data_IF_213248232917
#
_entry.id   IF_213248232917
#
_cell.length_a   1.000
_cell.length_b   1.000
_cell.length_c   1.000
_cell.angle_alpha   90.00
_cell.angle_beta   90.00
_cell.angle_gamma   90.00
#
_symmetry.space_group_name_H-M   'P 1'
#
loop_
_entity.id
_entity.type
_entity.pdbx_description
1 polymer ?
#
# COMPACT_ATOMS: atom_id res chain seq x y z
N UNK A 1 -0.43 -9.50 22.16
CA UNK A 1 0.02 -7.99 21.33
C UNK A 1 1.28 -8.36 21.86
N UNK A 2 2.34 -8.06 20.72
CA UNK A 2 4.10 -7.90 20.91
C UNK A 2 4.32 -6.42 21.53
N UNK A 3 4.31 -6.29 22.81
CA UNK A 3 4.52 -5.22 23.38
C UNK A 3 6.49 -4.50 23.50
N UNK A 4 6.88 -5.63 22.71
CA UNK A 4 8.67 -4.69 22.58
C UNK A 4 8.75 -4.49 21.48
N UNK A 5 8.43 -4.40 20.55
CA UNK A 5 8.73 -3.50 18.97
C UNK A 5 7.42 -2.92 19.17
N UNK A 6 7.34 -1.86 20.22
CA UNK A 6 6.03 -0.26 20.12
C UNK A 6 6.81 0.81 20.24
N UNK A 7 6.54 1.80 19.36
CA UNK A 7 6.91 2.97 19.60
C UNK A 7 5.93 3.94 19.73
N UNK A 8 6.03 5.17 20.39
CA UNK A 8 4.76 5.89 20.69
C UNK A 8 5.29 7.09 19.76
N UNK A 9 4.12 7.20 19.43
CA UNK A 9 3.64 8.86 18.27
C UNK A 9 3.55 10.09 19.21
N UNK A 10 3.05 9.58 20.23
CA UNK A 10 2.54 10.99 21.32
C UNK A 10 4.13 11.87 21.46
N UNK A 11 4.99 11.48 21.78
CA UNK A 11 6.38 11.64 21.99
C UNK A 11 7.38 11.57 20.78
N UNK A 12 7.99 12.62 20.16
CA UNK A 12 9.04 12.56 19.18
C UNK A 12 10.79 12.28 19.85
N UNK A 13 11.28 11.63 19.84
CA UNK A 13 12.50 11.50 20.01
C UNK A 13 13.38 10.77 19.39
N UNK A 14 13.87 11.38 18.63
CA UNK A 14 15.38 10.80 17.49
C UNK A 14 16.10 9.68 18.26
N UNK A 15 16.52 10.20 19.20
CA UNK A 15 17.31 9.01 20.09
C UNK A 15 16.50 7.41 20.29
N UNK A 16 15.21 7.67 21.06
CA UNK A 16 14.71 6.59 21.29
C UNK A 16 14.49 5.99 20.10
N UNK A 17 13.63 6.59 19.23
CA UNK A 17 12.78 6.02 17.52
C UNK A 17 14.50 5.26 16.97
N UNK A 18 15.55 6.37 17.28
CA UNK A 18 16.88 5.47 16.44
C UNK A 18 17.35 4.28 17.09
N UNK A 19 17.28 3.82 18.49
CA UNK A 19 17.14 2.70 18.97
C UNK A 19 16.59 1.81 19.01
N UNK A 20 14.91 2.18 18.86
CA UNK A 20 13.83 1.38 18.28
C UNK A 20 14.40 0.70 16.86
N UNK A 21 14.62 1.49 15.91
CA UNK A 21 15.12 1.08 14.50
C UNK A 21 16.63 0.44 14.48
N UNK A 22 17.44 0.27 15.47
CA UNK A 22 18.34 -0.89 15.91
C UNK A 22 17.90 -1.99 16.08
N UNK A 23 16.77 -1.67 17.30
CA UNK A 23 16.19 -3.22 17.26
C UNK A 23 15.76 -3.84 16.55
N UNK A 24 15.29 -3.16 15.69
CA UNK A 24 14.57 -3.91 14.65
C UNK A 24 15.64 -4.94 13.46
N UNK A 25 16.28 -3.76 13.17
CA UNK A 25 17.72 -4.47 12.35
C UNK A 25 18.07 -5.66 13.04
N UNK A 26 18.50 -5.52 13.87
CA UNK A 26 19.27 -6.96 15.40
C UNK A 26 17.72 -8.22 14.64
N UNK A 27 16.88 -7.90 14.10
CA UNK A 27 16.32 -9.16 14.33
C UNK A 27 15.44 -9.59 13.18
N UNK A 28 16.66 -8.83 11.84
CA UNK A 28 16.50 -9.75 10.63
C UNK A 28 16.53 -10.84 10.17
N UNK A 29 16.38 -11.52 8.91
CA UNK A 29 16.76 -12.78 9.32
C UNK A 29 16.20 -13.31 7.34
N UNK A 30 17.36 -13.16 6.69
CA UNK A 30 17.17 -13.30 5.35
C UNK A 30 17.32 -14.88 4.47
N UNK A 31 16.91 -15.64 5.55
CA UNK A 31 16.87 -17.36 5.56
C UNK A 31 15.44 -17.39 4.91
N UNK A 32 14.54 -16.30 5.69
CA UNK A 32 13.22 -16.89 5.15
C UNK A 32 13.18 -16.44 3.99
N UNK A 33 13.67 -15.52 3.10
CA UNK A 33 13.46 -14.98 1.77
C UNK A 33 13.56 -16.13 0.82
N UNK A 34 14.87 -16.98 1.44
CA UNK A 34 15.26 -18.48 0.26
C UNK A 34 13.64 -19.25 0.88
N UNK A 35 13.18 -19.86 1.70
CA UNK A 35 11.78 -20.54 1.78
C UNK A 35 10.82 -19.49 0.72
N UNK A 36 10.44 -18.05 0.94
CA UNK A 36 9.23 -17.93 0.47
C UNK A 36 9.67 -17.61 -0.84
N UNK A 37 10.89 -17.57 -1.68
CA UNK A 37 11.12 -17.96 -3.43
C UNK A 37 11.33 -19.27 -3.69
N UNK A 38 11.47 -20.24 -2.60
CA UNK A 38 11.12 -21.49 -3.45
C UNK A 38 9.65 -21.80 -3.24
N UNK A 39 8.08 -21.45 -2.38
CA UNK A 39 7.23 -21.78 -2.56
C UNK A 39 6.72 -20.77 -3.75
N UNK A 40 7.11 -19.80 -3.96
CA UNK A 40 7.14 -18.80 -5.61
C UNK A 40 7.49 -19.84 -6.73
N UNK A 41 8.12 -19.94 -6.72
CA UNK A 41 8.86 -21.40 -7.84
C UNK A 41 8.33 -22.32 -8.18
N UNK A 42 7.99 -22.99 -6.86
CA UNK A 42 6.69 -24.04 -7.08
C UNK A 42 5.58 -23.67 -7.42
N UNK A 43 5.31 -22.49 -7.09
CA UNK A 43 3.65 -22.58 -7.01
C UNK A 43 3.13 -21.53 -8.45
N UNK A 44 4.53 -20.71 -8.84
CA UNK A 44 3.40 -20.14 -10.28
C UNK A 44 3.39 -20.78 -11.33
N UNK A 45 3.66 -21.84 -11.59
CA UNK A 45 3.14 -22.37 -12.57
C UNK A 45 2.04 -23.20 -12.80
N UNK A 46 1.52 -22.92 -11.44
CA UNK A 46 0.09 -23.96 -11.04
C UNK A 46 -1.17 -23.16 -11.21
N UNK A 47 -1.15 -21.93 -12.54
CA UNK A 47 -2.25 -20.92 -12.68
C UNK A 47 -2.94 -21.23 -13.57
N UNK A 48 -4.42 -21.25 -12.91
CA UNK A 48 -5.89 -21.94 -13.50
C UNK A 48 -6.03 -20.42 -14.33
N UNK A 49 -6.14 -19.33 -13.92
CA UNK A 49 -6.49 -18.28 -14.92
C UNK A 49 -5.34 -17.61 -15.31
N UNK A 50 -4.98 -17.21 -16.68
CA UNK A 50 -4.26 -16.23 -17.33
C UNK A 50 -4.56 -15.18 -17.14
N UNK A 51 -3.68 -14.07 -16.53
CA UNK A 51 -3.94 -12.57 -17.05
C UNK A 51 -2.92 -12.08 -18.37
N UNK A 52 -3.65 -11.09 -18.75
CA UNK A 52 -3.00 -10.37 -20.18
C UNK A 52 -3.09 -9.09 -20.04
N UNK A 53 -2.22 -8.37 -20.53
CA UNK A 53 -2.00 -7.12 -20.65
C UNK A 53 -2.88 -6.56 -21.67
N UNK A 54 -3.63 -5.56 -21.49
CA UNK A 54 -4.48 -4.78 -22.55
C UNK A 54 -4.58 -3.32 -22.25
N UNK A 55 -5.12 -2.14 -22.70
CA UNK A 55 -5.57 -1.12 -22.96
C UNK A 55 -6.83 -0.93 -22.49
N UNK A 56 -7.61 -1.77 -21.63
CA UNK A 56 -8.62 -2.05 -20.83
C UNK A 56 -9.09 -1.15 -19.48
N UNK A 57 -9.67 -0.17 -19.41
CA UNK A 57 -9.98 0.00 -18.05
C UNK A 57 -11.53 0.56 -17.64
N UNK A 58 -11.97 -0.06 -16.52
CA UNK A 58 -12.85 0.14 -16.02
C UNK A 58 -12.68 1.55 -14.72
N UNK A 59 -11.90 1.97 -14.88
CA UNK A 59 -11.86 2.99 -13.72
C UNK A 59 -11.57 4.36 -14.46
N UNK A 60 -12.46 5.65 -14.44
CA UNK A 60 -12.15 6.88 -15.05
C UNK A 60 -12.12 8.00 -14.04
N UNK A 61 -10.83 8.46 -14.74
CA UNK A 61 -10.89 10.33 -13.40
C UNK A 61 -12.36 10.76 -13.12
N UNK A 62 -11.90 10.80 -12.09
CA UNK A 62 -13.15 11.75 -11.47
C UNK A 62 -12.84 13.10 -10.63
N UNK A 63 -11.55 12.89 -10.10
CA UNK A 63 -10.91 14.14 -9.67
C UNK A 63 -9.56 14.09 -9.37
N UNK A 64 -8.67 15.36 -9.51
CA UNK A 64 -6.85 15.86 -9.54
C UNK A 64 -6.51 16.58 -8.37
N UNK A 65 -5.54 16.16 -7.55
CA UNK A 65 -4.59 17.37 -6.97
C UNK A 65 -2.81 17.29 -7.29
N UNK A 66 -3.16 18.74 -7.67
CA UNK A 66 -1.53 19.05 -7.82
C UNK A 66 -0.73 19.34 -6.84
N UNK A 67 0.88 19.58 -6.86
CA UNK A 67 1.38 19.97 -5.65
C UNK A 67 1.06 21.30 -5.03
N UNK A 68 1.02 22.36 -5.90
CA UNK A 68 0.16 23.37 -5.74
C UNK A 68 -0.63 23.76 -5.19
N UNK A 69 -1.51 22.82 -5.46
CA UNK A 69 -3.27 22.41 -4.54
C UNK A 69 -3.12 21.99 -3.66
N UNK A 70 -2.03 22.01 -2.95
CA UNK A 70 -2.12 21.24 -1.32
C UNK A 70 -1.26 22.45 -0.37
N UNK A 71 -2.31 22.87 -0.13
CA UNK A 71 -1.81 23.93 1.63
C UNK A 71 -1.39 22.96 2.58
N UNK A 72 0.03 22.21 3.33
CA UNK A 72 0.37 21.67 4.32
C UNK A 72 1.01 22.29 5.45
N UNK A 73 0.47 22.03 6.57
CA UNK A 73 1.34 22.89 7.69
C UNK A 73 1.88 21.67 8.76
N UNK A 74 3.07 21.43 9.52
CA UNK A 74 3.18 20.77 10.83
C UNK A 74 2.61 21.15 11.96
N UNK A 75 2.95 20.26 12.57
CA UNK A 75 1.94 19.97 14.18
C UNK A 75 1.73 21.57 14.57
N UNK A 76 3.11 22.21 14.60
CA UNK A 76 3.15 23.80 15.03
C UNK A 76 2.25 24.83 14.01
N UNK A 77 2.32 24.45 13.18
CA UNK A 77 1.21 25.32 11.87
C UNK A 77 2.53 26.12 11.19
N UNK A 78 3.54 25.08 11.28
CA UNK A 78 4.85 25.83 9.86
C UNK A 78 4.52 25.41 8.71
N UNK A 79 4.77 26.36 7.85
CA UNK A 79 4.22 25.41 6.35
C UNK A 79 4.96 24.96 5.85
N UNK A 80 4.49 23.78 4.74
CA UNK A 80 5.42 23.01 4.03
C UNK A 80 5.49 22.75 2.51
N UNK A 81 6.34 23.44 1.78
CA UNK A 81 6.44 23.09 0.82
C UNK A 81 6.03 21.81 0.33
N UNK A 82 5.49 21.75 -0.89
CA UNK A 82 4.96 20.10 -1.40
C UNK A 82 5.35 20.04 -2.97
N UNK A 83 6.39 19.46 -3.10
CA UNK A 83 6.45 19.48 -4.44
C UNK A 83 6.01 17.97 -5.41
N UNK A 84 5.60 16.85 -4.84
CA UNK A 84 4.79 15.92 -5.18
C UNK A 84 3.79 15.54 -4.06
N UNK A 85 2.63 14.82 -4.82
CA UNK A 85 1.28 14.73 -3.99
C UNK A 85 1.12 13.34 -4.81
N UNK A 86 1.62 12.45 -4.26
CA UNK A 86 0.99 10.69 -5.28
C UNK A 86 0.77 9.86 -4.11
N UNK A 87 0.23 8.48 -4.16
CA UNK A 87 0.45 7.20 -3.83
C UNK A 87 -0.47 7.20 -2.18
N UNK A 88 -1.19 8.00 -2.20
CA UNK A 88 -1.62 8.68 -1.22
C UNK A 88 -3.18 7.77 -1.05
N UNK A 89 -4.00 7.58 0.16
CA UNK A 89 -4.58 6.38 0.74
C UNK A 89 -5.82 7.40 1.10
N UNK A 90 -7.15 6.66 1.02
CA UNK A 90 -8.56 7.00 0.98
C UNK A 90 -8.95 6.15 1.82
N UNK A 91 -10.31 6.85 2.85
CA UNK A 91 -10.87 6.14 3.54
C UNK A 91 -12.08 6.77 4.03
N UNK A 92 -13.60 6.57 4.66
CA UNK A 92 -14.46 7.23 4.31
C UNK A 92 -14.79 7.47 6.06
N UNK A 93 -15.17 8.82 6.17
CA UNK A 93 -15.47 9.67 7.21
C UNK A 93 -16.48 10.23 6.91
N UNK A 94 -17.37 10.04 8.64
CA UNK A 94 -18.49 10.45 8.41
C UNK A 94 -19.54 10.18 7.58
N UNK A 95 -21.00 10.22 7.21
CA UNK A 95 -21.98 10.28 6.25
C UNK A 95 -21.34 11.01 4.93
N UNK A 96 -20.29 11.88 4.88
CA UNK A 96 -20.27 12.58 3.72
C UNK A 96 -18.67 12.70 3.14
N UNK A 97 -17.95 12.37 4.11
CA UNK A 97 -15.91 12.90 3.46
C UNK A 97 -15.68 11.19 2.92
N UNK A 98 -14.53 11.74 2.53
CA UNK A 98 -13.62 11.05 2.43
C UNK A 98 -12.24 11.80 3.02
N UNK A 99 -11.64 11.08 3.85
CA UNK A 99 -10.05 11.13 4.35
C UNK A 99 -9.16 10.67 3.56
N UNK A 100 -8.09 11.63 3.12
CA UNK A 100 -7.15 11.65 2.64
C UNK A 100 -5.64 11.73 3.24
N UNK A 101 -5.49 10.20 3.28
CA UNK A 101 -3.65 10.43 3.16
C UNK A 101 -2.80 10.24 2.79
N UNK A 102 -2.35 11.60 2.78
CA UNK A 102 -1.60 12.51 1.65
C UNK A 102 -0.09 11.78 1.86
N UNK A 103 0.32 11.48 0.55
CA UNK A 103 1.99 11.17 0.77
C UNK A 103 2.66 12.33 0.21
N UNK A 104 3.59 13.05 0.38
CA UNK A 104 3.70 14.06 -0.05
C UNK A 104 5.17 14.29 0.03
N UNK A 105 6.04 14.48 -0.79
CA UNK A 105 7.70 15.04 -1.14
C UNK A 105 8.17 16.23 -1.35
N UNK A 106 8.85 16.75 -0.61
CA UNK A 106 9.53 17.76 -0.91
C UNK A 106 11.05 17.89 -1.85
N UNK A 107 12.22 19.11 -1.26
CA UNK A 107 13.03 19.15 -2.68
C UNK A 107 14.01 17.98 -2.60
N UNK A 108 13.94 17.23 -1.74
CA UNK A 108 14.65 16.18 -1.36
C UNK A 108 13.34 14.99 -1.49
N UNK A 109 13.50 14.23 -3.10
CA UNK A 109 12.23 13.74 -3.56
C UNK A 109 11.93 12.04 -2.91
N UNK A 110 13.34 11.64 -2.12
CA UNK A 110 13.21 10.48 -1.82
C UNK A 110 12.77 10.89 -0.18
N UNK A 111 12.56 12.18 0.47
CA UNK A 111 12.44 12.70 1.90
C UNK A 111 10.44 13.00 1.85
N UNK A 112 9.76 11.86 2.07
CA UNK A 112 8.47 11.93 2.20
C UNK A 112 8.06 11.37 3.56
N UNK A 113 6.58 12.45 3.56
CA UNK A 113 5.44 12.11 4.66
C UNK A 113 4.31 12.16 4.54
N UNK A 114 3.73 11.81 5.48
CA UNK A 114 2.30 11.82 5.53
C UNK A 114 1.59 12.54 5.95
N UNK A 115 0.83 13.17 5.39
CA UNK A 115 -0.56 14.51 5.81
C UNK A 115 -1.76 13.86 5.83
N UNK A 116 -3.25 14.90 6.36
CA UNK A 116 -4.47 14.01 6.18
C UNK A 116 -5.02 15.37 5.76
N UNK A 117 -6.12 15.23 5.42
CA UNK A 117 -7.35 15.90 4.65
C UNK A 117 -8.07 15.39 4.94
N UNK A 118 -9.71 16.16 4.25
CA UNK A 118 -10.67 15.13 3.87
C UNK A 118 -11.58 16.40 2.77
N UNK A 119 -11.76 15.90 2.36
CA UNK A 119 -12.63 15.92 1.07
C UNK A 119 -14.30 15.97 0.67
N UNK A 120 -14.99 16.67 1.08
CA UNK A 120 -16.70 15.98 0.78
C UNK A 120 -16.62 15.45 -0.55
N UNK A 121 -17.54 14.53 -0.69
CA UNK A 121 -17.51 13.36 -1.20
C UNK A 121 -18.11 13.83 -2.76
N UNK A 122 -19.06 15.24 -2.20
CA UNK A 122 -19.98 15.69 -3.32
C UNK A 122 -18.95 16.77 -4.30
N UNK A 123 -17.30 17.01 -3.67
CA UNK A 123 -16.80 18.13 -4.18
C UNK A 123 -15.81 16.82 -4.73
N UNK A 124 -15.57 16.01 -4.34
CA UNK A 124 -14.68 15.42 -5.38
C UNK A 124 -15.21 15.02 -6.67
N UNK A 125 -14.60 16.14 -7.69
CA UNK A 125 -14.57 16.38 -9.31
C UNK A 125 -13.21 17.78 -9.89
N UNK A 126 -12.96 16.96 -10.76
CA UNK A 126 -11.80 17.89 -11.32
C UNK A 126 -10.74 18.03 -10.36
N UNK A 127 -10.45 19.07 -10.61
CA UNK A 127 -9.08 20.00 -9.48
C UNK A 127 -9.52 20.22 -8.41
N UNK A 128 -9.11 19.50 -7.05
CA UNK A 128 -9.01 19.59 -6.02
C UNK A 128 -8.12 20.75 -5.45
N UNK A 129 -8.42 21.78 -4.62
CA UNK A 129 -7.47 22.05 -3.19
C UNK A 129 -7.65 21.34 -2.00
N UNK A 130 -6.69 21.69 -1.28
CA UNK A 130 -6.83 20.82 0.01
C UNK A 130 -5.94 21.12 0.81
N UNK A 131 -6.12 21.99 2.19
CA UNK A 131 -5.60 21.90 3.29
C UNK A 131 -5.42 20.52 4.01
N UNK A 132 -3.71 20.46 4.94
CA UNK A 132 -3.67 19.44 5.26
C UNK A 132 -3.07 19.72 6.69
N UNK A 133 -3.05 18.92 7.53
CA UNK A 133 -1.63 18.83 8.40
C UNK A 133 -1.06 17.57 8.37
N UNK A 134 -0.05 17.75 8.70
CA UNK A 134 1.23 16.54 9.09
C UNK A 134 0.57 15.66 10.33
N UNK A 135 0.30 14.52 9.80
CA UNK A 135 0.71 13.46 10.34
C UNK A 135 1.83 12.53 11.14
N UNK A 136 2.62 12.06 9.91
CA UNK A 136 3.34 11.19 9.80
C UNK A 136 4.90 11.60 9.54
N UNK A 137 5.61 12.93 10.18
CA UNK A 137 6.59 13.12 9.77
C UNK A 137 8.25 11.69 9.31
N UNK A 138 8.83 12.07 8.95
CA UNK A 138 10.55 11.54 9.11
C UNK A 138 10.44 11.86 10.50
N UNK A 139 11.05 11.20 11.56
CA UNK A 139 12.20 11.07 12.63
C UNK A 139 13.22 11.15 12.38
N UNK A 140 13.93 10.58 11.59
CA UNK A 140 15.27 10.36 11.66
C UNK A 140 15.73 10.95 9.95
N UNK A 141 16.60 11.73 9.72
CA UNK A 141 17.06 12.03 8.49
C UNK A 141 17.56 11.40 7.72
N UNK A 142 17.42 9.73 7.55
CA UNK A 142 17.70 8.68 7.06
C UNK A 142 16.37 8.43 6.27
N UNK A 143 15.16 8.95 6.89
CA UNK A 143 14.04 7.70 6.93
C UNK A 143 13.21 8.74 5.72
N UNK A 144 12.12 7.94 5.04
CA UNK A 144 11.18 8.27 3.93
C UNK A 144 10.00 7.52 4.93
N UNK A 145 9.07 8.50 4.59
CA UNK A 145 7.04 7.95 5.12
C UNK A 145 6.71 7.46 3.97
N UNK A 146 5.98 6.60 3.22
CA UNK A 146 5.56 6.36 1.88
C UNK A 146 4.30 5.17 2.22
N UNK A 147 3.55 5.52 1.04
CA UNK A 147 2.86 4.40 0.29
C UNK A 147 1.42 4.26 1.53
N UNK A 148 1.21 4.92 2.16
CA UNK A 148 -0.34 4.39 3.37
C UNK A 148 -1.59 3.98 2.92
N UNK A 149 -2.04 3.32 3.37
CA UNK A 149 -2.71 2.14 3.17
C UNK A 149 -3.82 1.95 4.04
N UNK A 150 -5.18 2.04 4.07
CA UNK A 150 -5.78 1.87 5.48
C UNK A 150 -6.34 0.44 5.42
N UNK A 151 -6.42 -0.17 6.43
CA UNK A 151 -6.73 -1.44 7.05
C UNK A 151 -8.69 -1.49 6.70
N UNK A 152 -9.34 -2.64 5.69
CA UNK A 152 -10.76 -2.92 5.40
C UNK A 152 -11.35 -3.03 6.45
N UNK A 153 -11.08 -3.47 7.57
CA UNK A 153 -12.11 -3.91 8.76
C UNK A 153 -11.55 -2.67 9.53
N UNK A 154 -10.74 -1.58 10.33
CA UNK A 154 -10.40 -0.72 10.78
C UNK A 154 -9.80 0.84 10.32
N UNK A 155 -10.69 1.57 10.23
CA UNK A 155 -10.57 2.71 9.24
C UNK A 155 -9.20 3.66 10.27
N UNK A 156 -8.91 3.50 11.51
CA UNK A 156 -8.21 3.90 12.34
C UNK A 156 -6.83 3.34 12.31
N UNK A 157 -6.53 2.25 11.59
CA UNK A 157 -5.22 1.64 11.50
C UNK A 157 -4.61 1.93 10.26
N UNK A 158 -3.35 2.69 10.25
CA UNK A 158 -2.72 3.17 8.85
C UNK A 158 -1.37 2.20 8.47
N UNK A 159 -1.40 1.50 7.53
CA UNK A 159 -0.08 0.76 7.47
C UNK A 159 0.75 1.78 6.07
N UNK A 160 1.59 2.19 5.98
CA UNK A 160 2.87 2.29 5.21
C UNK A 160 4.25 1.99 5.57
N UNK A 161 4.86 2.52 4.32
CA UNK A 161 6.36 1.78 4.60
C UNK A 161 6.96 3.10 4.99
N UNK A 162 7.86 2.51 5.92
CA UNK A 162 9.48 3.64 6.02
C UNK A 162 10.46 3.25 5.06
N UNK A 163 11.26 3.63 4.52
CA UNK A 163 12.61 3.11 3.97
C UNK A 163 14.01 4.23 5.20
N UNK A 164 14.80 3.77 5.02
CA UNK A 164 15.87 3.84 5.30
C UNK A 164 16.70 4.30 4.90
N UNK A 165 17.84 5.26 4.30
CA UNK A 165 19.11 5.56 3.42
C UNK A 165 20.08 5.73 4.76
N UNK A 166 20.91 5.06 4.95
CA UNK A 166 21.91 5.10 6.27
C UNK A 166 23.15 5.11 5.60
N UNK A 167 24.07 6.05 6.19
CA UNK A 167 25.16 5.97 5.61
C UNK A 167 26.24 5.02 6.24
N UNK A 168 26.56 4.07 5.40
CA UNK A 168 27.51 2.98 5.97
C UNK A 168 27.20 2.56 7.69
N UNK A 169 26.22 2.11 7.58
CA UNK A 169 25.57 1.22 8.72
C UNK A 169 25.43 -0.60 8.62
N UNK A 170 25.23 -1.11 8.96
CA UNK A 170 25.38 -2.89 9.51
C UNK A 170 24.53 -3.00 8.05
N UNK A 171 23.23 -2.24 7.35
CA UNK A 171 22.70 -2.18 6.14
C UNK A 171 22.60 -0.68 6.03
N UNK A 172 22.30 -1.06 4.20
CA UNK A 172 22.61 0.56 3.54
C UNK A 172 21.71 0.88 3.74
N UNK A 173 20.20 0.14 3.12
CA UNK A 173 19.01 0.28 2.69
C UNK A 173 17.98 -0.39 3.98
N UNK A 174 17.52 0.07 4.54
CA UNK A 174 16.04 -0.57 4.77
C UNK A 174 14.49 -0.27 4.67
N UNK A 175 13.89 -1.26 4.47
CA UNK A 175 12.24 -1.15 4.16
C UNK A 175 11.17 -1.71 4.90
N UNK A 176 11.01 -1.38 5.97
CA UNK A 176 9.96 -1.90 6.78
C UNK A 176 8.42 -1.51 6.58
N UNK A 177 7.36 -2.52 6.78
CA UNK A 177 6.08 -1.81 6.69
C UNK A 177 6.05 -1.60 8.13
N UNK A 178 5.08 -0.76 8.09
CA UNK A 178 4.68 -0.60 10.01
C UNK A 178 2.43 -0.05 10.16
N UNK A 179 2.30 -0.29 10.56
CA UNK A 179 1.19 -0.49 11.22
C UNK A 179 1.24 1.13 12.25
N UNK A 180 0.46 1.52 12.06
CA UNK A 180 0.48 2.93 12.89
C UNK A 180 -1.43 3.29 13.68
N UNK A 181 -1.64 2.93 14.70
CA UNK A 181 -2.44 3.13 15.12
C UNK A 181 -3.17 4.50 15.36
N UNK A 182 -4.46 5.23 14.81
CA UNK A 182 -4.55 6.37 15.10
C UNK A 182 -5.91 6.87 15.93
N UNK A 183 -6.75 7.74 16.55
CA UNK A 183 -7.59 8.22 16.52
C UNK A 183 -8.10 9.10 15.58
N UNK A 184 -9.30 9.33 15.87
CA UNK A 184 -10.27 10.02 14.32
C UNK A 184 -11.18 10.99 15.60
N UNK A 185 -11.10 12.35 15.95
CA UNK A 185 -12.04 13.30 16.54
C UNK A 185 -12.34 14.68 15.61
N UNK A 186 -13.32 14.74 15.15
CA UNK A 186 -13.90 16.35 14.36
C UNK A 186 -13.13 16.77 13.20
N UNK A 187 -12.53 15.95 12.34
CA UNK A 187 -11.45 16.00 11.39
C UNK A 187 -10.08 16.07 11.70
N UNK A 188 -9.49 15.38 12.80
CA UNK A 188 -8.33 15.73 12.93
C UNK A 188 -8.07 14.25 13.38
N UNK A 189 -6.85 13.59 12.79
CA UNK A 189 -5.98 12.15 13.41
C UNK A 189 -5.02 12.75 14.07
N UNK A 190 -4.64 11.97 15.23
CA UNK A 190 -3.63 11.57 16.15
C UNK A 190 -3.48 10.50 16.13
N UNK A 191 -2.24 10.24 15.13
CA UNK A 191 -1.11 8.94 15.29
C UNK A 191 -1.10 8.72 17.20
N UNK A 192 -1.01 7.44 17.06
CA UNK A 192 -0.48 7.10 18.58
C UNK A 192 0.55 5.85 18.61
N UNK A 193 0.72 5.09 17.75
CA UNK A 193 1.73 3.97 18.02
C UNK A 193 2.31 3.57 16.96
N UNK A 194 3.36 3.50 16.67
CA UNK A 194 4.28 2.52 15.75
C UNK A 194 4.30 1.20 15.77
N UNK A 195 4.19 0.45 14.68
CA UNK A 195 4.39 -1.51 14.98
C UNK A 195 4.52 -1.95 13.78
N UNK A 196 6.11 -2.48 14.02
CA UNK A 196 6.50 -2.98 12.44
C UNK A 196 5.74 -4.27 11.96
N UNK A 197 5.08 -4.61 10.92
CA UNK A 197 4.96 -5.49 10.60
C UNK A 197 5.81 -7.20 10.68
N UNK A 198 5.95 -7.81 11.99
CA UNK A 198 6.46 -9.18 11.98
C UNK A 198 6.10 -10.38 11.62
N UNK A 199 7.35 -11.17 11.38
CA UNK A 199 7.18 -12.53 10.69
C UNK A 199 7.49 -13.29 12.15
N UNK A 200 6.45 -14.21 12.16
CA UNK A 200 6.59 -15.61 13.60
C UNK A 200 6.85 -17.04 12.48
N UNK A 201 7.38 -17.24 13.61
CA UNK A 201 7.98 -18.79 12.89
C UNK A 201 7.92 -19.80 14.44
N UNK A 202 7.33 -20.22 15.23
CA UNK A 202 6.98 -20.92 16.06
C UNK A 202 7.10 -19.46 17.66
N UNK A 203 8.15 -19.49 18.02
CA UNK A 203 8.38 -18.50 18.82
C UNK A 203 9.33 -17.36 18.73
N UNK A 204 9.97 -17.72 17.04
CA UNK A 204 10.90 -16.47 16.77
C UNK A 204 10.04 -15.63 16.06
N UNK A 205 10.14 -14.55 16.49
CA UNK A 205 9.86 -13.26 15.89
C UNK A 205 11.03 -12.92 15.28
N UNK A 206 10.46 -12.13 13.86
CA UNK A 206 11.65 -11.46 12.55
C UNK A 206 11.30 -10.84 11.53
N UNK A 207 11.97 -9.70 10.89
CA UNK A 207 11.80 -8.91 9.96
C UNK A 207 12.70 -9.96 8.73
N UNK A 208 12.15 -10.02 7.36
CA UNK A 208 12.78 -10.08 5.93
C UNK A 208 12.91 -9.17 5.57
N UNK A 209 13.96 -8.29 4.66
CA UNK A 209 14.09 -6.92 4.15
C UNK A 209 13.15 -6.96 2.88
N UNK A 210 12.81 -5.69 2.56
CA UNK A 210 11.93 -5.18 1.71
C UNK A 210 11.13 -6.04 1.69
N UNK A 211 10.05 -5.90 1.77
CA UNK A 211 8.64 -6.75 1.69
C UNK A 211 7.25 -5.47 2.19
N UNK A 212 7.58 -4.54 1.08
CA UNK A 212 6.46 -3.19 0.92
C UNK A 212 5.43 -3.57 0.26
N UNK A 213 4.75 -2.92 -0.09
CA UNK A 213 3.54 -3.93 -0.42
C UNK A 213 2.86 -4.92 0.80
N UNK A 214 2.81 -4.88 1.47
CA UNK A 214 2.46 -5.57 2.59
C UNK A 214 1.13 -4.83 3.78
N UNK A 215 -0.35 -5.57 3.42
CA UNK A 215 -1.86 -4.62 3.82
C UNK A 215 -2.23 -5.71 3.84
N UNK A 216 -3.08 -5.11 5.32
CA UNK A 216 -4.34 -6.29 5.52
C UNK A 216 -4.89 -6.64 4.17
N UNK A 217 -5.52 -7.66 4.28
CA UNK A 217 -6.55 -8.51 3.44
C UNK A 217 -8.22 -8.46 4.09
N UNK A 218 -7.92 -8.66 5.44
CA UNK A 218 -8.96 -8.73 6.58
C UNK A 218 -8.43 -8.70 7.88
N UNK A 219 -9.52 -8.56 8.54
CA UNK A 219 -8.69 -8.49 10.12
C UNK A 219 -7.94 -10.19 10.48
N UNK A 220 -8.31 -11.48 10.18
CA UNK A 220 -7.24 -12.37 9.97
C UNK A 220 -6.43 -12.75 9.12
N UNK A 221 -5.83 -12.11 7.71
CA UNK A 221 -5.38 -12.29 6.83
C UNK A 221 -4.38 -11.42 6.28
N UNK A 222 -2.97 -11.56 6.26
CA UNK A 222 -2.03 -10.36 5.49
C UNK A 222 -1.71 -10.18 4.35
N UNK A 223 -1.74 -9.63 3.56
CA UNK A 223 -0.84 -9.68 2.22
C UNK A 223 0.11 -9.45 1.99
N UNK A 224 1.50 -9.85 1.61
CA UNK A 224 3.16 -9.76 1.94
C UNK A 224 3.68 -9.83 0.43
N UNK A 225 4.31 -8.87 0.16
CA UNK A 225 5.12 -9.04 -0.89
C UNK A 225 6.51 -9.08 -0.61
N UNK A 226 7.38 -10.02 -0.88
CA UNK A 226 8.90 -9.76 -0.55
C UNK A 226 9.65 -9.72 -2.11
N UNK A 227 10.72 -8.88 -1.70
CA UNK A 227 11.37 -8.41 -3.20
C UNK A 227 12.39 -9.51 -2.69
N UNK A 228 12.57 -10.10 -3.95
CA UNK A 228 13.84 -11.08 -3.83
C UNK A 228 15.00 -10.54 -4.73
N UNK A 229 15.88 -9.93 -4.41
CA UNK A 229 17.24 -9.04 -5.48
C UNK A 229 17.72 -10.73 -5.89
N UNK A 230 18.49 -11.54 -5.58
CA UNK A 230 19.13 -12.66 -6.00
C UNK A 230 18.55 -12.75 -7.36
N UNK A 231 17.19 -12.87 -7.89
CA UNK A 231 16.45 -12.97 -9.09
C UNK A 231 15.74 -12.20 -9.85
N UNK A 232 15.42 -10.71 -8.93
CA UNK A 232 14.84 -9.70 -9.52
C UNK A 232 13.07 -9.33 -9.87
N UNK A 233 12.84 -10.49 -8.97
CA UNK A 233 10.89 -10.95 -9.21
C UNK A 233 10.53 -10.11 -7.67
N UNK A 234 9.32 -9.95 -7.41
CA UNK A 234 8.42 -10.12 -6.81
C UNK A 234 7.25 -10.56 -6.80
N UNK A 235 6.41 -11.17 -5.79
CA UNK A 235 5.18 -11.50 -5.78
C UNK A 235 4.67 -11.78 -4.67
N UNK A 236 3.18 -11.56 -4.42
CA UNK A 236 1.67 -11.79 -3.72
C UNK A 236 1.83 -12.50 -3.13
N UNK A 237 1.78 -12.78 -1.73
CA UNK A 237 1.42 -13.97 -0.57
C UNK A 237 0.73 -13.62 0.18
N UNK A 238 0.25 -14.48 1.03
CA UNK A 238 -1.16 -14.40 1.46
C UNK A 238 -1.04 -15.42 2.65
N UNK A 239 -1.17 -15.09 3.92
CA UNK A 239 -0.73 -15.36 5.37
C UNK A 239 -1.95 -15.19 6.50
N UNK A 240 -1.81 -16.23 7.47
CA UNK A 240 -2.57 -15.76 8.64
C UNK A 240 -2.25 -14.40 9.17
N UNK A 241 -2.56 -14.03 10.01
CA UNK A 241 -1.98 -12.81 10.97
C UNK A 241 -2.77 -12.51 12.33
N UNK A 242 -2.08 -12.01 13.45
CA UNK A 242 -2.57 -11.77 14.65
C UNK A 242 -2.41 -10.59 14.92
N UNK A 243 -3.00 -9.65 14.82
CA UNK A 243 -2.77 -7.91 14.30
C UNK A 243 -1.61 -7.96 13.09
N UNK A 244 -0.17 -6.92 14.04
CA UNK A 244 0.84 -6.91 12.95
C UNK A 244 1.64 -8.00 12.71
N UNK A 245 1.55 -8.99 13.70
CA UNK A 245 2.25 -10.49 13.52
C UNK A 245 1.83 -11.55 12.66
N UNK A 246 2.64 -12.21 11.62
CA UNK A 246 2.05 -12.65 10.45
C UNK A 246 2.78 -14.10 10.76
N UNK A 247 1.59 -15.39 10.64
CA UNK A 247 2.39 -17.10 11.10
C UNK A 247 3.00 -17.01 9.47
N UNK A 248 4.27 -17.01 9.41
CA UNK A 248 5.19 -17.23 8.75
C UNK A 248 4.96 -18.72 7.68
N UNK A 249 4.14 -19.90 8.53
CA UNK A 249 4.60 -21.03 8.18
C UNK A 249 3.10 -21.15 7.20
N UNK A 250 2.27 -20.05 7.71
CA UNK A 250 0.80 -20.03 6.46
C UNK A 250 1.17 -19.16 5.34
N UNK A 251 2.23 -18.32 5.09
CA UNK A 251 2.44 -17.89 4.06
C UNK A 251 2.61 -18.77 2.63
N UNK A 252 1.24 -18.31 2.16
CA UNK A 252 1.41 -19.22 0.63
C UNK A 252 1.42 -17.96 -0.75
N UNK A 253 2.35 -18.73 -1.81
CA UNK A 253 2.51 -17.22 -3.12
C UNK A 253 1.17 -18.16 -4.42
N UNK A 254 0.47 -17.44 -4.61
CA UNK A 254 -0.82 -17.49 -4.94
C UNK A 254 -0.86 -17.75 -6.36
N UNK A 255 -0.46 -18.66 -7.23
CA UNK A 255 -0.38 -18.98 -8.52
C UNK A 255 -0.98 -17.29 -9.72
N UNK A 256 -2.22 -17.53 -9.43
CA UNK A 256 -3.33 -16.43 -10.03
C UNK A 256 -2.73 -15.00 -9.47
N UNK A 257 -1.81 -14.91 -8.66
CA UNK A 257 -1.24 -13.57 -8.61
C UNK A 257 0.16 -13.35 -8.55
N UNK A 258 0.57 -14.26 -8.82
CA UNK A 258 2.57 -14.61 -9.12
C UNK A 258 2.41 -14.07 -10.85
N UNK A 259 3.86 -12.68 -10.63
CA UNK A 259 4.66 -12.53 -12.04
C UNK A 259 4.15 -13.64 -13.51
N UNK A 260 4.05 -13.31 -14.32
CA UNK A 260 3.85 -13.93 -15.85
C UNK A 260 5.45 -14.19 -16.20
N UNK A 261 6.51 -14.97 -16.34
CA UNK A 261 7.61 -15.10 -16.38
C UNK A 261 7.66 -14.68 -18.08
N UNK A 262 8.49 -13.75 -18.43
CA UNK A 262 9.40 -13.03 -19.40
C UNK A 262 7.62 -12.09 -19.79
N UNK A 263 7.10 -11.66 -18.98
CA UNK A 263 5.85 -10.68 -19.62
C UNK A 263 5.67 -9.93 -18.29
N UNK A 264 5.97 -10.17 -17.17
CA UNK A 264 6.08 -9.25 -15.66
C UNK A 264 7.03 -9.30 -15.11
N UNK A 265 7.77 -7.99 -14.43
CA UNK A 265 9.09 -8.36 -12.93
C UNK A 265 8.11 -8.73 -11.96
N UNK A 266 6.88 -8.12 -11.60
CA UNK A 266 6.13 -8.31 -10.20
C UNK A 266 5.05 -7.84 -10.55
N UNK A 267 4.51 -8.37 -9.22
CA UNK A 267 3.40 -8.07 -8.93
C UNK A 267 3.03 -7.59 -7.25
N UNK A 268 2.44 -6.53 -6.62
CA UNK A 268 1.86 -6.01 -5.99
C UNK A 268 0.94 -5.37 -4.78
N UNK A 269 0.24 -5.50 -3.63
CA UNK A 269 -0.59 -5.53 -3.03
C UNK A 269 -0.59 -4.02 -3.57
N UNK A 270 -1.75 -3.36 -3.90
CA UNK A 270 -1.96 -1.80 -3.42
C UNK A 270 -3.00 -1.48 -2.34
N UNK A 271 -3.94 -1.83 -2.57
CA UNK A 271 -5.01 -1.31 -1.10
C UNK A 271 -6.07 -2.71 -1.12
N UNK A 272 -6.58 -3.26 -0.12
CA UNK A 272 -7.85 -4.04 0.06
C UNK A 272 -9.34 -3.54 0.09
N UNK A 273 -10.44 -3.94 0.04
CA UNK A 273 -12.01 -3.34 0.87
C UNK A 273 -12.45 -4.25 0.69
N UNK A 274 -13.43 -4.36 1.71
CA UNK A 274 -14.57 -5.31 2.24
C UNK A 274 -15.98 -4.58 1.35
N UNK A 275 -16.11 -6.03 0.37
CA UNK A 275 -17.38 -5.59 -0.69
C UNK A 275 -18.56 -6.77 -0.58
N UNK A 276 -18.26 -7.64 0.58
CA UNK A 276 -19.53 -8.06 1.26
C UNK A 276 -19.13 -8.48 3.12
N UNK A 277 -20.13 -9.27 3.68
CA UNK A 277 -19.42 -9.68 5.13
C UNK A 277 -18.38 -10.46 5.30
N UNK A 278 -18.30 -11.22 3.97
CA UNK A 278 -16.94 -12.50 3.98
C UNK A 278 -16.28 -12.07 2.23
N UNK A 279 -16.28 -11.40 1.59
CA UNK A 279 -15.87 -11.22 0.70
C UNK A 279 -14.65 -9.97 0.58
N UNK A 280 -13.73 -9.86 0.07
CA UNK A 280 -13.08 -8.55 -0.02
C UNK A 280 -11.87 -8.63 -1.29
N UNK A 281 -12.43 -7.34 -1.86
CA UNK A 281 -11.77 -7.17 -3.34
C UNK A 281 -10.23 -6.70 -2.75
N UNK A 282 -9.17 -7.39 -3.46
CA UNK A 282 -7.88 -6.90 -3.34
C UNK A 282 -7.64 -6.46 -4.59
N UNK A 283 -7.21 -4.92 -4.74
CA UNK A 283 -6.43 -3.94 -5.93
C UNK A 283 -4.89 -4.26 -5.98
N UNK A 284 -4.48 -5.53 -7.14
CA UNK A 284 -2.85 -4.78 -7.11
C UNK A 284 -2.65 -4.77 -8.18
N UNK A 285 -1.25 -4.64 -8.49
CA UNK A 285 -0.88 -4.29 -9.60
C UNK A 285 0.25 -5.49 -10.23
N UNK A 286 0.52 -5.36 -11.41
CA UNK A 286 1.56 -5.89 -12.25
C UNK A 286 2.26 -4.87 -12.95
N UNK A 287 3.94 -5.20 -13.29
CA UNK A 287 4.62 -4.25 -13.56
C UNK A 287 5.78 -5.34 -14.98
N UNK A 288 4.96 -4.26 -15.72
CA UNK A 288 5.22 -5.32 -17.25
C UNK A 288 6.56 -5.15 -17.21
N UNK A 289 7.73 -6.39 -18.03
CA UNK A 289 8.79 -6.52 -18.42
C UNK A 289 8.85 -6.42 -19.74
N UNK A 290 10.09 -5.62 -20.48
CA UNK A 290 11.29 -4.93 -19.76
C UNK A 290 10.47 -3.30 -19.66
N UNK A 291 9.37 -2.88 -20.12
CA UNK A 291 9.35 -1.22 -19.98
C UNK A 291 9.23 -0.48 -18.34
N UNK A 292 8.40 -1.79 -17.80
CA UNK A 292 8.34 -1.21 -16.37
C UNK A 292 6.92 -0.61 -16.36
N UNK A 293 5.87 -0.78 -16.82
CA UNK A 293 4.97 -0.03 -16.98
C UNK A 293 4.01 -0.49 -16.05
N UNK A 294 2.93 0.13 -15.31
CA UNK A 294 1.86 -0.53 -14.29
C UNK A 294 0.75 -1.00 -14.98
N UNK A 295 -0.22 -1.67 -14.72
CA UNK A 295 -1.10 -2.24 -15.20
C UNK A 295 -1.48 -2.65 -13.44
N UNK A 296 -2.92 -2.67 -13.23
CA UNK A 296 -3.53 -2.48 -12.10
C UNK A 296 -4.77 -3.65 -12.27
N UNK A 297 -4.97 -4.59 -11.69
CA UNK A 297 -5.97 -6.28 -11.59
C UNK A 297 -6.93 -6.16 -10.54
N UNK A 298 -7.75 -6.57 -10.43
CA UNK A 298 -8.53 -6.94 -9.15
C UNK A 298 -8.61 -8.04 -9.46
N UNK A 299 -8.12 -9.08 -7.41
CA UNK A 299 -8.88 -10.33 -7.44
C UNK A 299 -9.67 -10.19 -6.12
N UNK A 300 -10.40 -11.75 -5.72
CA UNK A 300 -11.78 -11.43 -5.12
C UNK A 300 -11.06 -12.81 -4.14
N UNK A 301 -11.24 -12.44 -3.01
CA UNK A 301 -10.72 -13.23 -1.58
C UNK A 301 -11.78 -13.61 -0.25
N UNK A 302 -12.01 -14.83 -0.02
CA UNK A 302 -12.55 -14.68 1.30
C UNK A 302 -12.22 -14.24 2.30
N UNK A 303 -12.92 -14.18 3.50
CA UNK A 303 -12.39 -13.47 4.87
C UNK A 303 -11.21 -14.66 5.78
N UNK A 304 -11.20 -15.37 5.08
CA UNK A 304 -10.13 -17.08 5.78
C UNK A 304 -8.42 -16.29 4.45
N UNK A 305 -8.88 -15.79 3.96
CA UNK A 305 -7.73 -15.78 2.38
C UNK A 305 -7.96 -16.71 1.33
N UNK A 306 -8.54 -17.30 0.80
CA UNK A 306 -8.66 -17.93 -0.04
C UNK A 306 -9.18 -17.20 -1.22
N UNK A 307 -8.54 -17.36 -2.79
CA UNK A 307 -8.65 -16.82 -3.42
C UNK A 307 -9.88 -17.29 -4.54
N UNK A 308 -11.02 -16.55 -4.87
CA UNK A 308 -12.35 -16.75 -4.88
C UNK A 308 -11.99 -16.63 -6.98
N UNK A 309 -11.26 -15.49 -6.79
CA UNK A 309 -11.10 -14.82 -8.44
C UNK A 309 -10.33 -13.69 -8.89
N UNK A 310 -9.74 -13.97 -10.30
CA UNK A 310 -9.14 -12.93 -10.66
C UNK A 310 -9.72 -12.30 -11.90
N UNK A 311 -9.05 -11.15 -11.75
CA UNK A 311 -9.81 -10.32 -13.31
C UNK A 311 -8.26 -10.53 -14.41
N UNK A 312 -8.13 -11.16 -15.57
CA UNK A 312 -8.03 -11.51 -16.69
C UNK A 312 -7.32 -10.33 -17.23
N UNK A 313 -8.11 -9.36 -17.25
CA UNK A 313 -7.70 -8.26 -18.05
C UNK A 313 -7.45 -7.28 -17.06
N UNK A 314 -6.30 -6.37 -16.90
CA UNK A 314 -6.31 -5.10 -16.24
C UNK A 314 -8.08 -3.82 -16.12
N UNK A 315 -8.25 -3.68 -14.60
CA UNK A 315 -9.31 -2.93 -14.19
C UNK A 315 -8.33 -1.51 -14.44
N UNK A 316 -7.17 -1.01 -14.54
CA UNK A 316 -6.99 0.20 -14.80
C UNK A 316 -5.54 0.00 -15.27
N UNK A 317 -6.05 0.26 -16.68
CA UNK A 317 -4.25 0.73 -17.42
C UNK A 317 -3.72 2.12 -16.93
N UNK A 318 -2.24 2.04 -17.35
CA UNK A 318 -1.33 3.69 -16.86
C UNK A 318 -2.16 4.33 -18.73
N UNK A 319 -2.95 5.05 -18.44
CA UNK A 319 -3.26 6.61 -19.30
C UNK A 319 -1.97 7.35 -19.98
N UNK A 320 -1.25 7.13 -20.86
CA UNK A 320 -0.06 8.37 -21.23
C UNK A 320 -1.04 9.80 -20.62
N UNK A 321 -1.90 10.14 -21.63
CA UNK A 321 -2.57 11.28 -22.23
C UNK A 321 -3.16 11.90 -20.74
N UNK A 322 -2.89 11.62 -19.38
CA UNK A 322 -4.01 11.82 -18.04
C UNK A 322 -3.32 12.64 -17.59
N UNK A 323 -1.35 12.73 -17.68
CA UNK A 323 -0.23 13.34 -17.13
C UNK A 323 0.99 12.93 -17.85
N UNK A 324 1.78 13.65 -17.59
CA UNK A 324 3.32 13.35 -17.84
C UNK A 324 4.41 14.00 -17.11
N UNK A 325 4.83 13.15 -16.21
CA UNK A 325 5.29 13.25 -14.72
C UNK A 325 6.27 12.59 -14.68
N UNK A 326 7.28 12.53 -13.33
CA UNK A 326 8.80 11.91 -13.54
C UNK A 326 8.72 10.20 -14.06
N UNK A 327 7.66 9.45 -13.76
CA UNK A 327 7.75 8.25 -13.80
C UNK A 327 6.81 7.65 -15.17
N UNK A 328 7.04 7.90 -16.54
CA UNK A 328 5.30 8.38 -17.26
C UNK A 328 5.11 6.50 -17.33
N UNK A 329 3.77 6.35 -17.68
CA UNK A 329 3.22 5.21 -18.04
C UNK A 329 2.73 4.95 -16.39
N UNK A 330 3.28 5.51 -15.45
CA UNK A 330 2.61 4.92 -14.18
C UNK A 330 1.46 5.00 -13.03
N UNK A 331 0.61 4.37 -12.68
CA UNK A 331 -1.10 4.89 -12.16
C UNK A 331 -0.66 3.88 -10.69
N UNK A 332 -0.43 4.57 -9.89
CA UNK A 332 0.05 3.50 -8.24
C UNK A 332 -1.14 3.53 -7.58
N UNK A 333 -2.02 2.32 -7.47
CA UNK A 333 -3.57 2.67 -6.41
C UNK A 333 -2.66 2.68 -5.02
N UNK A 334 -3.14 3.53 -4.03
CA UNK A 334 -2.89 3.05 -2.83
C UNK A 334 -4.22 2.99 -1.56
N UNK A 335 -5.13 3.24 -2.57
CA UNK A 335 -6.35 3.30 -1.57
C UNK A 335 -7.55 2.77 -2.39
N UNK A 336 -8.91 2.94 -1.49
CA UNK A 336 -10.16 2.09 -2.21
C UNK A 336 -11.16 2.54 -1.26
N UNK A 337 -12.61 3.25 -1.53
CA UNK A 337 -13.12 3.16 -0.76
C UNK A 337 -14.44 2.87 -1.35
N UNK A 338 -15.81 2.49 -1.08
CA UNK A 338 -16.99 2.12 -1.63
C UNK A 338 -17.89 3.23 -1.41
N UNK A 339 -18.60 3.74 -2.26
CA UNK A 339 -19.34 4.57 -2.57
C UNK A 339 -20.58 4.12 -2.86
N UNK A 340 -21.50 3.90 -2.30
CA UNK A 340 -22.93 2.95 -2.86
C UNK A 340 -22.40 1.97 -3.61
N UNK A 341 -22.76 1.62 -4.98
CA UNK A 341 -22.19 0.81 -5.76
C UNK A 341 -21.36 1.01 -6.89
N UNK A 342 -20.65 1.91 -6.47
CA UNK A 342 -19.61 2.39 -7.42
C UNK A 342 -18.10 2.06 -6.07
N UNK A 343 -17.18 1.96 -6.65
CA UNK A 343 -16.05 2.45 -6.04
C UNK A 343 -15.12 3.83 -6.81
N UNK A 344 -14.46 4.48 -5.84
CA UNK A 344 -13.20 5.71 -5.34
C UNK A 344 -11.85 5.06 -5.59
N UNK A 345 -11.24 5.36 -6.50
CA UNK A 345 -9.56 5.03 -6.31
C UNK A 345 -9.24 6.23 -6.13
N UNK A 346 -7.83 6.02 -4.93
CA UNK A 346 -6.60 6.72 -5.05
C UNK A 346 -5.42 6.08 -5.32
N UNK A 347 -4.65 7.28 -6.31
CA UNK A 347 -3.47 6.51 -7.07
C UNK A 347 -2.49 8.11 -7.24
N UNK A 348 -0.98 7.55 -7.26
CA UNK A 348 -0.45 8.46 -7.71
C UNK A 348 -0.40 8.25 -9.15
N UNK A 349 -0.20 9.32 -9.82
CA UNK A 349 0.03 9.56 -11.46
C UNK A 349 1.78 9.74 -11.10
N UNK A 350 2.72 8.99 -12.00
CA UNK A 350 3.71 9.09 -12.36
C UNK A 350 4.62 9.81 -10.88
N UNK A 351 4.19 9.52 -10.08
CA UNK A 351 4.80 9.47 -8.67
C UNK A 351 4.83 10.87 -8.36
N UNK A 352 4.17 12.10 -8.84
CA UNK A 352 3.79 13.72 -8.99
C UNK A 352 2.77 14.00 -8.63
N UNK A 353 1.52 13.76 -9.05
CA UNK A 353 0.14 14.22 -8.77
C UNK A 353 -0.25 12.97 -8.20
N UNK A 354 -1.90 13.18 -7.62
CA UNK A 354 -2.87 12.45 -6.86
C UNK A 354 -3.93 12.46 -7.58
N UNK A 355 -4.74 11.50 -8.15
CA UNK A 355 -6.10 11.43 -8.92
C UNK A 355 -7.01 10.40 -7.99
N UNK A 356 -7.98 10.87 -8.10
CA UNK A 356 -9.11 9.83 -8.02
C UNK A 356 -9.82 9.52 -8.94
N UNK A 357 -9.78 8.29 -9.31
CA UNK A 357 -10.58 7.27 -10.43
C UNK A 357 -11.67 6.56 -9.71
N UNK A 358 -12.78 6.43 -10.66
CA UNK A 358 -14.20 6.04 -10.16
C UNK A 358 -14.50 4.87 -11.12
N UNK A 359 -15.15 3.88 -10.97
CA UNK A 359 -15.94 2.93 -11.60
C UNK A 359 -17.37 2.10 -10.79
N UNK A 360 -17.83 1.42 -11.27
CA UNK A 360 -18.96 0.67 -11.04
C UNK A 360 -18.33 -0.67 -10.61
N UNK A 361 -18.53 -0.86 -9.16
CA UNK A 361 -18.66 -1.97 -8.99
C UNK A 361 -19.30 -3.21 -9.16
N UNK A 362 -20.54 -2.89 -9.85
CA UNK A 362 -20.74 -4.33 -10.64
C UNK A 362 -20.34 -4.41 -11.94
N UNK A 363 -19.38 -3.73 -12.66
CA UNK A 363 -18.69 -4.44 -13.65
C UNK A 363 -17.13 -4.90 -13.49
N UNK A 364 -16.65 -4.67 -12.45
CA UNK A 364 -15.86 -5.35 -12.21
C UNK A 364 -15.57 -6.17 -11.27
N UNK A 365 -16.68 -6.67 -11.13
CA UNK A 365 -17.52 -8.15 -10.51
C UNK A 365 -17.37 -8.93 -11.55
N UNK A 366 -18.15 -8.19 -12.89
CA UNK A 366 -18.59 -9.34 -14.19
C UNK A 366 -16.97 -9.29 -15.22
N UNK A 367 -16.16 -9.01 -14.69
CA UNK A 367 -15.15 -8.99 -15.03
C UNK A 367 -14.02 -9.98 -14.27
N UNK A 368 -14.32 -10.64 -13.27
CA UNK A 368 -13.79 -11.83 -12.58
C UNK A 368 -13.71 -12.81 -12.84
N UNK A 369 -13.10 -13.61 -13.29
CA UNK A 369 -12.74 -14.84 -13.84
C UNK A 369 -12.82 -15.84 -12.13
N UNK A 370 -13.70 -16.48 -12.08
CA UNK A 370 -13.99 -17.71 -10.94
C UNK A 370 -12.73 -18.67 -10.82
N UNK A 371 -11.99 -19.74 -9.75
CA UNK A 371 -11.06 -20.31 -9.49
C UNK A 371 -12.13 -21.53 -9.37
N UNK A 372 -12.94 -21.72 -8.64
CA UNK A 372 -14.20 -22.33 -8.21
C UNK A 372 -15.44 -21.93 -8.77
N UNK A 373 -15.87 -23.03 -9.71
CA UNK A 373 -17.13 -22.60 -10.19
C UNK A 373 -16.95 -22.82 -11.82
#
# INVERSE_FOLDING_TARGET
MVTEYLYSLTEYSTIAFREYISKLIDIMDYKYKRILLSKLLKSRFKRRIQRKLSDRTLLRLKAYILPQDVNVVSKLNIPIQVLTVSNSAVVLRNSGNIGVFLRLGGVEFSRTLIAYTEIPINKLHGRIKVYAKVILPPILSSECVEDPRVDPDNPNNIYHVRTYHMPEYKIKKLVITFLTETTYENGYIQPLTLKPILFRDNSKLFIIDDYRDTLPLSKGVMVVRPWFEETGIGSIFVGLREGEVILFETLESIPELAPLPNVELKTGANASIKISSNEYMLIFHSVEYPHGTYYTYAAIFDDSGELLGVTPEPILHPYPELYSGRRPSTIFVCGVVRVKDKIIVSAGKDDEILVFLEGELGDILDSVKYVKG
#
